data_IF_666573797747
#
_entry.id   IF_666573797747
#
_cell.length_a   1.000
_cell.length_b   1.000
_cell.length_c   1.000
_cell.angle_alpha   90.00
_cell.angle_beta   90.00
_cell.angle_gamma   90.00
#
_symmetry.space_group_name_H-M   'P 1'
#
loop_
_entity.id
_entity.type
_entity.pdbx_description
1 polymer ?
#
# COMPACT_ATOMS: atom_id res chain seq x y z
N UNK A 1 -15.75 -0.65 -6.64
CA UNK A 1 -14.69 0.03 -6.23
C UNK A 1 -13.74 -0.77 -5.01
N UNK A 2 -12.98 -1.50 -5.63
CA UNK A 2 -12.04 -2.24 -4.94
C UNK A 2 -10.82 -1.52 -4.47
N UNK A 3 -10.79 -1.87 -3.06
CA UNK A 3 -9.28 -0.45 -2.09
C UNK A 3 -8.54 -2.00 -1.85
N UNK A 4 -7.34 -1.68 -2.01
CA UNK A 4 -6.53 -2.97 -1.89
C UNK A 4 -5.63 -2.64 -0.66
N UNK A 5 -5.64 -3.30 0.77
CA UNK A 5 -4.83 -2.85 2.02
C UNK A 5 -3.91 -3.74 1.94
N UNK A 6 -2.46 -3.45 1.60
CA UNK A 6 -1.47 -4.45 1.64
C UNK A 6 -0.99 -4.78 3.11
N UNK A 7 -1.48 -6.30 2.90
CA UNK A 7 -1.10 -7.24 4.15
C UNK A 7 0.55 -7.24 4.16
N UNK A 8 1.53 -7.36 4.59
CA UNK A 8 2.70 -7.82 4.29
C UNK A 8 3.63 -7.96 5.63
N UNK A 9 2.40 -7.83 6.74
CA UNK A 9 3.05 -8.86 7.82
C UNK A 9 3.40 -7.71 8.93
N UNK A 10 3.03 -6.41 8.53
CA UNK A 10 3.27 -4.91 9.46
C UNK A 10 2.05 -3.95 9.13
N UNK A 11 2.10 -3.37 10.78
CA UNK A 11 0.83 -2.69 10.71
C UNK A 11 0.08 -3.16 11.40
N UNK A 12 -1.10 -2.53 11.77
CA UNK A 12 -2.42 -3.17 12.85
C UNK A 12 -3.22 -2.91 11.85
N UNK A 13 -3.29 -3.74 10.79
CA UNK A 13 -4.30 -4.33 9.39
C UNK A 13 -5.93 -4.18 10.00
N UNK A 14 -5.85 -4.75 11.12
CA UNK A 14 -7.47 -4.30 11.82
C UNK A 14 -8.46 -3.03 12.26
N UNK A 15 -7.32 -2.19 12.48
CA UNK A 15 -7.17 -0.67 12.78
C UNK A 15 -7.28 -0.29 11.62
N UNK A 16 -6.57 -0.41 10.85
CA UNK A 16 -7.22 0.40 9.50
C UNK A 16 -8.35 -0.18 8.45
N UNK A 17 -8.37 -1.35 8.48
CA UNK A 17 -9.69 -2.25 7.84
C UNK A 17 -10.89 -0.95 8.64
N UNK A 18 -10.60 -1.59 9.70
CA UNK A 18 -12.02 -0.82 10.66
C UNK A 18 -12.35 0.78 9.89
N UNK A 19 -11.23 1.34 10.36
CA UNK A 19 -11.20 3.12 9.90
C UNK A 19 -11.99 3.14 8.02
N UNK A 20 -11.18 2.38 7.44
CA UNK A 20 -11.57 2.50 6.09
C UNK A 20 -13.26 2.25 6.02
N UNK A 21 -13.97 0.92 6.57
CA UNK A 21 -15.28 0.92 6.76
C UNK A 21 -15.97 1.82 7.52
N UNK A 22 -15.40 2.48 8.71
CA UNK A 22 -16.35 4.08 9.08
C UNK A 22 -16.34 4.76 8.19
N UNK A 23 -15.06 4.86 7.25
CA UNK A 23 -15.27 6.35 6.17
C UNK A 23 -16.02 5.96 4.74
N UNK A 24 -16.52 4.86 5.66
CA UNK A 24 -17.60 4.27 4.17
C UNK A 24 -17.24 3.61 2.88
N UNK A 25 -16.23 2.80 3.41
CA UNK A 25 -15.32 2.48 2.59
C UNK A 25 -16.12 0.58 2.40
N UNK A 26 -16.50 -0.16 1.10
CA UNK A 26 -17.48 -1.14 0.87
C UNK A 26 -16.75 -2.69 1.04
N UNK A 27 -16.14 -2.17 -0.13
CA UNK A 27 -15.09 -3.01 -0.93
C UNK A 27 -13.61 -3.13 -0.71
N UNK A 28 -12.97 -3.83 0.64
CA UNK A 28 -12.10 -3.45 0.84
C UNK A 28 -11.35 -4.98 1.05
N UNK A 29 -9.88 -5.27 0.66
CA UNK A 29 -9.85 -7.02 0.07
C UNK A 29 -8.43 -6.68 1.08
N UNK A 30 -7.84 -7.17 2.06
CA UNK A 30 -6.80 -7.11 2.85
C UNK A 30 -5.95 -8.49 1.80
N UNK A 31 -5.00 -8.22 1.35
CA UNK A 31 -4.06 -8.61 0.63
C UNK A 31 -2.60 -8.41 0.40
N UNK A 32 -1.79 -9.69 0.46
CA UNK A 32 -0.93 -10.12 0.03
C UNK A 32 -0.23 -10.18 -1.03
N UNK A 33 -1.52 -10.37 -2.55
CA UNK A 33 -1.16 -10.72 -3.72
C UNK A 33 -0.86 -9.67 -4.83
N UNK A 34 0.35 -9.62 -5.35
CA UNK A 34 0.65 -8.42 -6.18
C UNK A 34 -0.64 -8.15 -7.46
N UNK A 35 -1.26 -9.09 -7.83
CA UNK A 35 -1.90 -9.06 -9.14
C UNK A 35 -3.34 -7.99 -8.42
N UNK A 36 -3.51 -8.37 -7.29
CA UNK A 36 -4.55 -8.34 -6.85
C UNK A 36 -4.32 -6.59 -6.27
N UNK A 37 -3.57 -5.98 -5.69
CA UNK A 37 -2.94 -4.75 -5.88
C UNK A 37 -2.58 -3.96 -7.18
N UNK A 38 -2.61 -4.81 -8.47
CA UNK A 38 -2.17 -3.97 -9.55
C UNK A 38 -3.24 -3.42 -9.75
N UNK A 39 -4.33 -4.12 -9.73
CA UNK A 39 -5.67 -4.26 -10.35
C UNK A 39 -6.72 -3.62 -9.51
N UNK A 40 -6.29 -2.69 -8.28
CA UNK A 40 -7.28 -2.22 -7.22
C UNK A 40 -7.39 -0.79 -8.12
N UNK A 41 -8.50 -0.05 -7.43
CA UNK A 41 -8.87 1.05 -7.77
C UNK A 41 -8.04 2.26 -6.85
N UNK A 42 -7.95 1.61 -5.36
CA UNK A 42 -7.36 2.38 -4.32
C UNK A 42 -6.29 1.70 -3.42
N UNK A 43 -4.90 2.03 -3.01
CA UNK A 43 -4.29 0.96 -2.13
C UNK A 43 -4.18 1.93 -1.19
N UNK A 44 -4.13 1.04 -0.06
CA UNK A 44 -3.72 1.35 1.50
C UNK A 44 -2.42 0.77 1.72
N UNK A 45 -1.39 1.24 2.27
CA UNK A 45 -0.15 0.73 2.87
C UNK A 45 0.06 1.10 4.09
N UNK A 46 -0.57 -0.05 4.93
CA UNK A 46 -0.45 0.66 6.32
C UNK A 46 1.01 0.19 6.92
N UNK A 47 1.60 0.49 8.05
CA UNK A 47 2.71 0.63 9.05
C UNK A 47 2.82 0.84 9.91
N UNK A 48 3.43 0.57 11.17
CA UNK A 48 3.90 0.44 12.22
C UNK A 48 5.00 0.10 12.78
N UNK A 49 5.73 0.51 13.41
CA UNK A 49 6.62 -0.13 14.32
C UNK A 49 8.46 0.52 13.64
N UNK A 50 9.43 -0.09 13.45
CA UNK A 50 10.25 0.22 12.41
C UNK A 50 10.37 0.51 11.40
N UNK A 51 10.91 1.07 10.58
CA UNK A 51 10.87 1.31 8.94
C UNK A 51 11.50 0.49 8.38
N UNK A 52 12.56 0.36 8.69
CA UNK A 52 13.34 -0.69 8.39
C UNK A 52 12.29 -2.16 8.07
N UNK A 53 12.34 -2.70 9.12
CA UNK A 53 11.17 -4.33 9.13
C UNK A 53 10.21 -3.93 8.35
N UNK A 54 9.21 -2.86 8.01
CA UNK A 54 7.98 -2.98 7.29
C UNK A 54 8.68 -3.08 6.12
N UNK A 55 9.59 -2.22 5.59
CA UNK A 55 10.32 -2.10 4.14
C UNK A 55 11.30 -3.50 3.79
N UNK A 56 11.62 -4.06 4.74
CA UNK A 56 12.23 -5.72 4.43
C UNK A 56 10.71 -6.37 4.06
N UNK A 57 10.09 -6.24 4.90
CA UNK A 57 8.39 -6.75 5.05
C UNK A 57 7.92 -6.73 3.77
N UNK A 58 7.73 -5.13 3.28
CA UNK A 58 7.38 -5.41 1.80
C UNK A 58 8.21 -5.88 0.76
N UNK A 59 9.23 -5.59 0.78
CA UNK A 59 10.33 -6.13 -0.45
C UNK A 59 10.33 -7.14 -0.57
N UNK A 60 9.79 -8.12 0.08
CA UNK A 60 10.11 -9.90 0.80
C UNK A 60 9.08 -10.57 -0.30
N UNK A 61 7.54 -10.08 -0.68
CA UNK A 61 7.16 -10.24 -1.54
C UNK A 61 7.01 -10.12 -2.69
N UNK A 62 7.26 -11.11 -3.52
CA UNK A 62 7.98 -11.09 -5.03
C UNK A 62 6.58 -10.40 -5.74
N UNK A 63 6.96 -9.33 -6.42
CA UNK A 63 6.18 -8.15 -7.40
C UNK A 63 5.52 -7.30 -6.50
N UNK A 64 5.37 -7.33 -5.26
CA UNK A 64 4.82 -6.37 -5.04
C UNK A 64 5.05 -5.05 -4.81
N UNK A 65 6.45 -4.04 -4.61
CA UNK A 65 7.08 -3.25 -4.85
C UNK A 65 6.43 -2.62 -6.38
N UNK A 66 6.71 -3.76 -7.86
CA UNK A 66 6.76 -3.57 -9.32
C UNK A 66 4.95 -3.24 -9.43
N UNK A 67 4.26 -4.14 -8.87
CA UNK A 67 3.03 -4.30 -8.60
C UNK A 67 2.42 -2.77 -8.49
N UNK A 68 2.67 -1.94 -6.86
CA UNK A 68 2.69 -1.28 -6.97
C UNK A 68 2.91 0.30 -7.64
N UNK A 69 4.10 0.50 -8.41
CA UNK A 69 4.33 0.96 -9.26
C UNK A 69 3.71 1.16 -9.87
N UNK A 70 3.09 -0.23 -11.05
CA UNK A 70 2.32 -0.22 -11.87
C UNK A 70 1.26 1.12 -11.91
N UNK A 71 0.35 0.07 -10.71
CA UNK A 71 -0.38 0.65 -10.61
C UNK A 71 -0.60 3.18 -10.44
N UNK A 72 0.53 2.74 -9.67
CA UNK A 72 0.66 4.37 -9.40
C UNK A 72 1.22 5.53 -10.36
N UNK A 73 2.36 4.30 -11.18
CA UNK A 73 2.99 5.61 -12.05
C UNK A 73 1.96 5.22 -13.55
N UNK A 74 1.43 4.42 -13.36
CA UNK A 74 1.00 3.92 -15.21
C UNK A 74 -0.65 3.79 -15.15
N UNK A 75 -0.87 3.58 -13.74
CA UNK A 75 -2.46 3.47 -14.02
C UNK A 75 -2.90 5.08 -13.31
N UNK A 76 -2.11 5.78 -12.45
CA UNK A 76 -2.44 7.30 -11.24
C UNK A 76 -3.36 6.73 -10.43
N UNK A 77 -3.82 5.34 -9.80
CA UNK A 77 -4.42 4.75 -8.71
C UNK A 77 -4.03 5.37 -7.49
N UNK A 78 -5.28 5.95 -6.77
CA UNK A 78 -5.01 6.73 -5.36
C UNK A 78 -4.09 5.81 -4.35
N UNK A 79 -2.56 6.27 -3.89
CA UNK A 79 -2.35 5.28 -3.04
C UNK A 79 -2.21 6.21 -1.62
N UNK A 80 -2.61 5.75 -0.24
CA UNK A 80 -2.40 6.16 1.15
C UNK A 80 -1.72 5.27 2.24
N UNK A 81 -0.50 6.00 2.50
CA UNK A 81 0.36 5.53 3.26
C UNK A 81 0.20 5.82 4.77
N UNK A 82 0.23 4.76 5.70
CA UNK A 82 -0.87 5.24 7.25
C UNK A 82 0.65 5.10 7.53
N UNK A 83 0.81 6.08 8.85
CA UNK A 83 2.15 5.82 9.55
C UNK A 83 3.43 5.44 8.97
N UNK A 84 3.93 4.33 9.38
CA UNK A 84 5.32 3.74 8.42
C UNK A 84 5.29 3.94 7.50
N UNK A 85 3.77 3.81 6.62
CA UNK A 85 3.91 3.18 4.94
C UNK A 85 3.91 4.70 4.28
N UNK A 86 3.74 6.13 5.36
CA UNK A 86 4.08 6.51 4.47
C UNK A 86 6.03 7.05 4.32
N UNK A 87 6.43 6.45 4.78
CA UNK A 87 8.28 6.78 4.75
C UNK A 87 8.58 5.75 3.87
N UNK A 88 7.60 4.52 3.62
CA UNK A 88 8.11 3.64 2.93
C UNK A 88 7.17 3.92 1.50
N UNK A 89 6.47 4.89 1.37
CA UNK A 89 6.40 5.21 0.02
C UNK A 89 7.15 6.29 -0.57
N UNK A 90 7.89 7.06 0.44
CA UNK A 90 9.02 8.48 -0.02
C UNK A 90 10.01 7.32 -0.17
N UNK A 91 10.61 6.46 0.48
CA UNK A 91 11.90 5.66 -0.01
C UNK A 91 11.55 4.68 -1.51
N UNK A 92 10.35 3.90 -1.81
CA UNK A 92 10.14 3.15 -2.85
C UNK A 92 9.98 4.33 -3.86
N UNK A 93 9.48 5.30 -3.98
CA UNK A 93 9.19 6.37 -4.68
C UNK A 93 10.55 6.62 -5.29
N UNK A 94 12.02 6.73 -4.90
CA UNK A 94 12.83 6.92 -5.16
C UNK A 94 13.30 5.84 -6.34
N UNK A 95 12.73 4.82 -5.92
CA UNK A 95 12.99 3.60 -7.22
C UNK A 95 12.45 3.08 -8.07
N UNK A 96 10.92 2.92 -7.36
CA UNK A 96 9.73 2.18 -8.26
C UNK A 96 8.68 3.80 -8.52
N UNK A 97 8.20 4.02 -7.41
CA UNK A 97 7.40 5.05 -7.29
C UNK A 97 7.53 6.37 -7.47
N UNK A 98 6.86 7.33 -8.33
CA UNK A 98 7.29 8.60 -8.38
C UNK A 98 6.75 9.95 -7.08
N UNK A 99 7.51 10.17 -6.15
CA UNK A 99 7.32 10.71 -5.49
C UNK A 99 6.12 12.08 -5.80
N UNK A 100 6.40 12.80 -6.68
CA UNK A 100 5.54 14.17 -6.98
C UNK A 100 4.38 13.67 -7.48
N UNK A 101 4.20 12.14 -7.51
CA UNK A 101 2.57 12.27 -8.06
C UNK A 101 1.81 11.51 -7.28
N UNK A 102 2.48 11.28 -5.66
CA UNK A 102 1.96 10.91 -4.63
C UNK A 102 1.92 12.14 -3.57
N UNK A 103 2.27 13.06 -3.78
CA UNK A 103 2.40 13.95 -2.87
C UNK A 103 1.15 15.42 -3.94
#
# INVERSE_FOLDING_TARGET
MTIALIDYGAGNLHSVHNALKKAGAQDVAITADPEVVARADRIVLPGVGAFRACRDALVAIPGMVEAMGEAVNQRGTPFLGVCVGMQLLADAGEQVLDLERLA
#
